data_IF_033799583732
#
_entry.id   IF_033799583732
#
_cell.length_a   1.000
_cell.length_b   1.000
_cell.length_c   1.000
_cell.angle_alpha   90.00
_cell.angle_beta   90.00
_cell.angle_gamma   90.00
#
_symmetry.space_group_name_H-M   'P 1'
#
loop_
_entity.id
_entity.type
_entity.pdbx_description
1 polymer ?
#
# COMPACT_ATOMS: atom_id res chain seq x y z
N UNK A 1 -10.17 -12.08 2.30
CA UNK A 1 -10.00 -10.17 2.67
C UNK A 1 -8.82 -9.78 1.65
N UNK A 2 -8.29 -8.44 1.25
CA UNK A 2 -7.12 -8.46 0.77
C UNK A 2 -6.22 -8.55 1.37
N UNK A 3 -4.56 -8.60 1.22
CA UNK A 3 -3.54 -8.58 2.00
C UNK A 3 -3.13 -7.17 1.97
N UNK A 4 -3.32 -6.20 3.38
CA UNK A 4 -2.29 -5.07 3.14
C UNK A 4 -1.21 -4.72 2.86
N UNK A 5 -1.03 -4.03 2.13
CA UNK A 5 0.56 -3.04 2.11
C UNK A 5 0.18 -1.86 3.02
N UNK A 6 1.11 -1.33 4.18
CA UNK A 6 1.69 -0.71 4.74
C UNK A 6 2.66 0.34 4.05
N UNK A 7 2.16 1.58 3.97
CA UNK A 7 2.83 2.77 2.90
C UNK A 7 3.18 4.00 3.97
N UNK A 8 4.36 3.74 3.92
CA UNK A 8 5.41 5.64 4.36
C UNK A 8 5.48 6.35 3.20
N UNK A 9 4.70 7.26 3.33
CA UNK A 9 5.44 8.03 1.69
C UNK A 9 6.23 9.77 2.56
N UNK A 10 7.09 10.00 2.50
CA UNK A 10 7.53 11.06 2.55
C UNK A 10 7.75 11.99 1.38
N UNK A 11 7.83 13.32 1.34
CA UNK A 11 7.55 14.02 0.60
C UNK A 11 8.18 15.04 0.40
N UNK A 12 9.87 15.81 0.13
CA UNK A 12 10.39 16.70 0.62
C UNK A 12 10.64 17.75 -0.37
N UNK A 13 10.87 18.97 -0.21
CA UNK A 13 11.28 20.26 -0.66
C UNK A 13 11.20 21.43 -0.67
N UNK A 14 10.71 22.35 -1.62
CA UNK A 14 10.39 23.47 -1.74
C UNK A 14 8.86 23.80 -0.64
N UNK A 15 8.84 24.65 0.36
CA UNK A 15 8.14 24.67 1.13
C UNK A 15 6.36 25.01 0.34
N UNK A 16 6.53 25.94 -0.68
CA UNK A 16 5.40 26.48 -1.64
C UNK A 16 4.70 25.37 -2.20
N UNK A 17 5.45 24.28 -2.52
CA UNK A 17 5.43 23.28 -4.25
C UNK A 17 4.80 22.18 -2.54
N UNK A 18 5.25 21.82 -1.77
CA UNK A 18 4.82 20.81 -0.91
C UNK A 18 3.39 21.08 -0.33
N UNK A 19 3.01 22.63 -0.17
CA UNK A 19 2.05 23.02 0.57
C UNK A 19 1.10 23.26 -0.39
N UNK A 20 1.30 23.17 -1.73
CA UNK A 20 0.26 22.97 -3.20
C UNK A 20 0.17 21.63 -3.26
N UNK A 21 1.10 20.73 -3.46
CA UNK A 21 0.63 19.29 -3.11
C UNK A 21 -0.44 18.75 -2.38
N UNK A 22 -0.53 19.23 -0.61
CA UNK A 22 -1.12 19.08 0.43
C UNK A 22 -2.65 19.82 0.29
N UNK A 23 -2.31 20.81 -0.72
CA UNK A 23 -3.41 21.34 -0.94
C UNK A 23 -4.39 20.18 -2.17
N UNK A 24 -3.39 19.67 -3.14
CA UNK A 24 -4.19 18.81 -4.21
C UNK A 24 -4.79 17.67 -3.33
N UNK A 25 -3.94 17.53 -2.31
CA UNK A 25 -4.13 15.93 -2.19
C UNK A 25 -5.78 15.67 -1.48
N UNK A 26 -5.89 17.31 -0.13
CA UNK A 26 -6.71 17.14 0.23
C UNK A 26 -8.17 18.22 -0.59
N UNK A 27 -7.92 17.93 -1.70
CA UNK A 27 -9.07 18.29 -2.43
C UNK A 27 -10.15 17.82 -2.47
N UNK A 28 -11.47 18.41 -1.62
CA UNK A 28 -12.84 17.66 -1.94
C UNK A 28 -13.13 17.35 -3.19
N UNK A 29 -14.08 15.35 -3.05
CA UNK A 29 -14.38 14.66 -4.27
C UNK A 29 -15.43 14.25 -4.26
N UNK A 30 -16.88 13.98 -5.41
CA UNK A 30 -17.72 12.75 -4.77
C UNK A 30 -17.49 11.39 -5.50
N UNK A 31 -17.16 10.49 -5.10
CA UNK A 31 -16.80 9.29 -5.72
C UNK A 31 -18.13 8.30 -5.62
N UNK A 32 -18.48 7.77 -6.94
CA UNK A 32 -19.70 7.02 -6.55
C UNK A 32 -19.13 5.56 -6.60
N UNK A 33 -19.52 4.57 -5.33
CA UNK A 33 -19.27 3.42 -4.86
C UNK A 33 -20.45 2.64 -5.23
N UNK A 34 -20.33 1.82 -6.39
CA UNK A 34 -21.04 0.60 -5.89
C UNK A 34 -21.19 -0.26 -4.86
N UNK A 35 -22.43 -0.38 -4.30
CA UNK A 35 -22.80 -1.35 -3.26
C UNK A 35 -22.93 -2.66 -3.79
N UNK A 36 -21.86 -3.07 -3.04
CA UNK A 36 -22.27 -4.96 -3.10
C UNK A 36 -23.12 -5.17 -1.90
N UNK A 37 -23.92 -5.53 -2.54
CA UNK A 37 -25.00 -6.51 -0.94
C UNK A 37 -26.70 -6.26 -1.19
N UNK A 38 -27.01 -7.10 -1.54
CA UNK A 38 -28.38 -7.77 -2.10
C UNK A 38 -28.43 -6.96 -3.15
N UNK A 39 -29.11 -7.87 -4.18
CA UNK A 39 -29.60 -8.10 -5.76
C UNK A 39 -29.51 -6.62 -6.64
N UNK A 40 -30.02 -5.51 -6.10
CA UNK A 40 -30.02 -4.34 -6.04
C UNK A 40 -28.62 -3.13 -6.13
N UNK A 41 -28.07 -2.84 -7.54
CA UNK A 41 -26.81 -2.59 -7.75
C UNK A 41 -27.05 -1.16 -7.84
N UNK A 42 -27.23 -0.06 -6.76
CA UNK A 42 -27.14 1.23 -6.37
C UNK A 42 -25.97 1.15 -6.44
N UNK A 43 -25.55 2.58 -7.40
CA UNK A 43 -24.69 3.45 -7.29
C UNK A 43 -25.12 4.56 -6.16
N UNK A 44 -24.06 4.15 -5.24
CA UNK A 44 -24.15 5.22 -3.92
C UNK A 44 -23.25 6.43 -4.19
N UNK A 45 -23.48 7.26 -4.29
CA UNK A 45 -22.09 8.78 -4.72
C UNK A 45 -21.77 8.89 -2.90
N UNK A 46 -20.74 8.86 -2.67
CA UNK A 46 -19.76 8.89 -1.34
C UNK A 46 -19.27 10.14 -1.79
N UNK A 47 -19.44 11.32 -0.91
CA UNK A 47 -18.56 12.98 -0.92
C UNK A 47 -17.44 12.65 -0.17
N UNK A 48 -16.18 13.16 -0.51
CA UNK A 48 -15.34 13.28 0.36
C UNK A 48 -14.75 14.47 0.62
N UNK A 49 -15.09 15.20 1.76
CA UNK A 49 -15.43 16.34 1.89
C UNK A 49 -13.29 17.04 2.29
N UNK A 50 -12.89 16.09 3.44
CA UNK A 50 -11.51 16.47 3.79
C UNK A 50 -10.59 14.92 3.64
N UNK A 51 -9.95 14.99 2.22
CA UNK A 51 -9.42 13.23 2.65
C UNK A 51 -7.74 14.12 3.03
N UNK A 52 -7.76 13.10 3.42
CA UNK A 52 -6.07 13.91 3.93
C UNK A 52 -5.08 13.62 2.23
N UNK A 53 -5.23 12.39 1.91
CA UNK A 53 -4.68 11.40 0.61
C UNK A 53 -5.87 10.88 -0.23
N UNK A 54 -5.46 11.15 -1.50
CA UNK A 54 -6.62 10.31 -2.31
C UNK A 54 -6.15 10.52 -3.77
N UNK A 55 -5.57 9.09 -3.82
CA UNK A 55 -5.36 8.87 -5.64
C UNK A 55 -5.99 9.35 -6.62
N UNK A 56 -7.35 9.57 -6.41
CA UNK A 56 -8.60 10.64 -7.25
C UNK A 56 -8.12 11.64 -7.33
N UNK A 57 -7.31 12.43 -6.51
CA UNK A 57 -6.61 13.41 -6.85
C UNK A 57 -5.57 13.88 -7.03
N UNK A 58 -4.58 12.60 -7.74
CA UNK A 58 -3.47 12.06 -8.72
C UNK A 58 -4.04 12.35 -9.92
N UNK A 59 -5.16 11.16 -10.31
CA UNK A 59 -5.49 11.20 -11.57
C UNK A 59 -6.63 10.25 -11.50
N UNK A 60 -7.81 10.81 -11.65
CA UNK A 60 -9.44 10.14 -11.92
C UNK A 60 -9.34 9.85 -12.77
N UNK A 61 -10.52 8.51 -12.85
CA UNK A 61 -10.98 8.46 -14.24
C UNK A 61 -11.46 9.22 -14.66
N UNK A 62 -12.13 10.35 -14.50
CA UNK A 62 -12.95 11.65 -14.89
C UNK A 62 -11.75 12.24 -16.25
N UNK A 63 -10.12 12.02 -14.97
CA UNK A 63 -9.28 12.87 -16.32
C UNK A 63 -8.41 12.07 -17.46
N UNK A 64 -8.99 10.77 -17.12
CA UNK A 64 -8.79 10.11 -18.28
C UNK A 64 -10.35 9.65 -19.65
N UNK A 65 -10.94 10.72 -19.40
CA UNK A 65 -12.52 10.95 -19.69
C UNK A 65 -13.46 9.58 -19.97
N UNK A 66 -13.13 9.10 -19.13
CA UNK A 66 -13.97 7.52 -18.64
C UNK A 66 -15.32 8.43 -17.86
N UNK A 67 -16.30 7.75 -18.62
CA UNK A 67 -17.98 8.11 -18.06
C UNK A 67 -18.38 7.23 -16.40
N UNK A 68 -19.20 7.56 -15.72
CA UNK A 68 -19.69 7.22 -14.48
C UNK A 68 -19.84 6.16 -14.90
N UNK A 69 -20.82 5.83 -16.35
CA UNK A 69 -21.35 4.59 -16.95
C UNK A 69 -20.13 3.59 -16.79
N UNK A 70 -18.95 3.82 -17.80
CA UNK A 70 -18.10 2.79 -18.06
C UNK A 70 -17.23 2.29 -16.90
N UNK A 71 -17.06 3.02 -15.73
CA UNK A 71 -16.04 3.35 -14.70
C UNK A 71 -16.60 2.26 -13.42
N UNK A 72 -18.41 2.85 -13.32
CA UNK A 72 -18.91 1.73 -12.29
C UNK A 72 -19.55 0.85 -13.08
N UNK A 73 -19.56 0.74 -14.35
CA UNK A 73 -20.59 -0.19 -15.28
C UNK A 73 -19.88 -1.64 -14.64
N UNK A 74 -21.46 -2.27 -14.43
CA UNK A 74 -21.51 -4.07 -14.26
C UNK A 74 -21.34 -4.56 -15.64
N UNK A 75 -20.74 -5.90 -15.59
CA UNK A 75 -20.74 -6.90 -16.48
C UNK A 75 -22.32 -7.36 -16.48
N UNK A 76 -22.84 -7.03 -17.93
CA UNK A 76 -24.60 -7.46 -18.13
C UNK A 76 -24.91 -8.60 -17.14
N UNK A 77 -25.55 -8.95 -16.55
CA UNK A 77 -26.22 -9.97 -16.20
C UNK A 77 -26.46 -11.16 -17.00
N UNK A 78 -26.04 -11.17 -18.03
CA UNK A 78 -26.01 -12.60 -18.95
C UNK A 78 -25.79 -13.84 -17.99
N UNK A 79 -27.04 -15.03 -18.38
CA UNK A 79 -26.31 -16.39 -17.63
C UNK A 79 -25.39 -16.89 -18.72
N UNK A 80 -24.54 -15.64 -19.43
CA UNK A 80 -24.08 -16.47 -20.48
C UNK A 80 -22.21 -15.73 -19.67
N UNK A 81 -21.77 -16.97 -18.94
CA UNK A 81 -20.23 -16.57 -18.35
C UNK A 81 -19.69 -16.48 -19.80
N UNK A 82 -19.39 -16.14 -20.66
CA UNK A 82 -18.81 -16.23 -21.61
C UNK A 82 -18.51 -14.24 -22.10
N UNK A 83 -19.56 -14.42 -21.67
CA UNK A 83 -19.90 -12.63 -22.32
C UNK A 83 -19.56 -11.42 -20.82
N UNK A 84 -19.43 -12.32 -19.26
CA UNK A 84 -19.47 -11.82 -18.20
C UNK A 84 -17.44 -11.65 -18.30
N UNK A 85 -16.99 -12.22 -19.12
CA UNK A 85 -15.41 -12.03 -18.69
C UNK A 85 -15.25 -10.68 -19.77
N UNK A 86 -16.21 -10.35 -20.56
CA UNK A 86 -15.12 -8.86 -21.55
C UNK A 86 -15.55 -7.90 -20.39
N UNK A 87 -14.85 -7.52 -20.13
CA UNK A 87 -14.54 -6.68 -18.51
C UNK A 87 -14.18 -5.53 -19.27
N UNK A 88 -14.99 -4.25 -19.15
CA UNK A 88 -14.69 -3.12 -19.82
C UNK A 88 -13.14 -2.69 -19.13
N UNK A 89 -11.78 -2.58 -20.10
CA UNK A 89 -10.56 -2.06 -19.08
C UNK A 89 -10.47 -0.85 -18.74
N UNK A 90 -11.62 -0.13 -18.87
CA UNK A 90 -11.76 1.13 -18.06
C UNK A 90 -12.80 1.17 -17.10
N UNK A 91 -13.51 -0.29 -16.51
CA UNK A 91 -13.95 -0.23 -15.57
C UNK A 91 -13.34 -0.03 -14.38
N UNK A 92 -13.70 0.33 -12.75
CA UNK A 92 -13.17 1.04 -11.54
C UNK A 92 -11.88 -0.06 -11.22
N UNK A 93 -11.76 -1.26 -11.52
CA UNK A 93 -11.08 -2.01 -11.07
C UNK A 93 -9.58 -2.04 -11.78
N UNK A 94 -9.76 -2.51 -13.32
CA UNK A 94 -8.78 -2.38 -13.93
C UNK A 94 -8.62 -0.98 -13.94
N UNK A 95 -9.01 -0.02 -14.71
CA UNK A 95 -8.61 1.30 -14.19
C UNK A 95 -8.03 1.90 -12.79
N UNK A 96 -8.60 1.06 -11.66
CA UNK A 96 -7.55 1.45 -10.32
C UNK A 96 -6.34 1.22 -10.32
N UNK A 97 -6.39 -0.59 -10.89
CA UNK A 97 -5.13 -1.12 -10.95
C UNK A 97 -4.06 -0.93 -11.80
N UNK A 98 -4.58 -0.05 -13.09
CA UNK A 98 -3.44 0.04 -14.16
C UNK A 98 -3.00 1.75 -13.67
N UNK A 99 -3.96 2.73 -13.22
CA UNK A 99 -3.50 4.11 -12.96
C UNK A 99 -2.61 4.44 -11.30
N UNK A 100 -3.34 3.66 -10.49
CA UNK A 100 -2.75 3.56 -9.10
C UNK A 100 -1.95 2.53 -8.65
N UNK A 101 -2.06 1.54 -9.22
CA UNK A 101 -1.27 0.30 -9.15
C UNK A 101 -2.13 -0.89 -7.67
N UNK A 102 -3.36 -0.14 -7.19
CA UNK A 102 -3.73 -0.85 -6.31
C UNK A 102 -5.23 -0.78 -6.44
N UNK A 103 -5.96 -1.41 -5.41
CA UNK A 103 -7.48 -2.21 -5.85
C UNK A 103 -8.09 -0.69 -5.55
N UNK A 104 -8.37 -0.15 -4.34
CA UNK A 104 -8.94 0.53 -3.77
C UNK A 104 -8.02 2.32 -3.51
N UNK A 105 -9.24 3.57 -3.62
CA UNK A 105 -8.40 4.33 -2.84
C UNK A 105 -8.41 4.65 -1.49
N UNK A 106 -7.28 5.29 -1.04
CA UNK A 106 -6.87 5.33 0.41
C UNK A 106 -7.91 6.51 1.06
N UNK A 107 -8.45 7.36 0.61
CA UNK A 107 -9.04 8.63 0.56
C UNK A 107 -10.71 7.68 1.66
N UNK A 108 -10.70 8.57 2.77
CA UNK A 108 -11.82 7.93 4.00
C UNK A 108 -12.89 9.02 3.92
N UNK A 109 -13.99 8.33 3.64
CA UNK A 109 -15.51 8.83 3.56
C UNK A 109 -15.66 9.62 5.31
N UNK A 110 -16.41 11.11 4.94
CA UNK A 110 -16.76 11.30 6.81
C UNK A 110 -17.59 10.26 7.22
N UNK A 111 -18.56 8.69 6.53
CA UNK A 111 -18.84 7.58 7.67
C UNK A 111 -17.65 7.24 8.10
N UNK A 112 -16.36 7.12 7.52
CA UNK A 112 -15.46 6.01 8.27
C UNK A 112 -14.91 6.94 9.63
N UNK A 113 -15.05 5.92 10.69
CA UNK A 113 -14.53 6.42 11.87
C UNK A 113 -13.48 5.94 12.29
N UNK A 114 -12.54 5.44 11.61
CA UNK A 114 -11.37 4.86 11.32
C UNK A 114 -10.40 4.96 9.88
N UNK A 115 -10.13 6.66 10.49
CA UNK A 115 -9.01 6.79 8.98
C UNK A 115 -7.65 6.10 9.11
N UNK A 116 -7.89 4.96 7.91
CA UNK A 116 -5.88 4.80 7.53
C UNK A 116 -5.31 5.56 7.46
N UNK A 117 -5.28 6.90 6.79
CA UNK A 117 -4.47 7.47 6.66
C UNK A 117 -4.28 8.68 7.06
N UNK A 118 -2.82 8.93 7.57
CA UNK A 118 -2.61 9.81 8.59
C UNK A 118 -1.21 11.02 7.71
N UNK A 119 -1.35 11.97 8.44
CA UNK A 119 -0.19 12.99 7.56
C UNK A 119 0.50 13.76 9.08
N UNK A 120 1.47 13.96 8.64
CA UNK A 120 2.63 14.68 9.90
C UNK A 120 3.20 16.27 8.61
N UNK A 121 3.28 16.97 9.01
CA UNK A 121 4.21 18.27 8.59
C UNK A 121 5.25 18.34 9.38
N UNK A 122 6.46 19.00 8.57
CA UNK A 122 7.66 19.39 9.84
C UNK A 122 8.50 20.61 8.94
N UNK A 123 9.54 21.50 9.56
CA UNK A 123 10.05 22.09 8.43
C UNK A 123 11.63 21.26 8.35
N UNK A 124 12.43 21.11 7.49
CA UNK A 124 13.65 20.62 7.56
C UNK A 124 14.78 22.00 6.92
N UNK A 125 15.22 23.22 7.67
CA UNK A 125 16.20 23.67 7.19
C UNK A 125 15.29 24.97 6.47
N UNK A 126 15.53 24.97 4.98
CA UNK A 126 15.17 25.76 3.58
C UNK A 126 14.03 25.15 3.22
N UNK A 127 13.79 23.17 3.73
CA UNK A 127 12.95 22.16 2.70
C UNK A 127 11.65 22.73 4.09
N UNK A 128 10.45 21.90 3.26
CA UNK A 128 9.28 21.43 3.75
C UNK A 128 9.10 19.91 3.26
N UNK A 129 8.45 19.39 4.74
CA UNK A 129 8.32 17.51 4.69
C UNK A 129 7.23 17.57 4.87
N UNK A 130 6.29 16.57 4.02
CA UNK A 130 5.24 16.22 4.45
C UNK A 130 5.69 14.03 4.63
N UNK A 131 4.68 13.76 5.49
CA UNK A 131 4.68 12.36 5.77
C UNK A 131 3.64 12.08 5.91
N UNK A 132 3.21 11.05 4.90
CA UNK A 132 1.89 10.33 5.04
C UNK A 132 2.34 9.12 5.40
N UNK A 133 1.12 8.35 5.81
CA UNK A 133 1.08 7.02 6.03
C UNK A 133 -0.13 6.60 5.78
N UNK A 134 -0.68 5.49 5.16
CA UNK A 134 -1.71 4.83 4.85
C UNK A 134 -1.15 3.18 4.08
N UNK A 135 -2.68 2.94 4.03
CA UNK A 135 -2.81 1.04 3.38
C UNK A 135 -3.40 1.10 2.14
N UNK A 136 -2.62 0.14 1.37
CA UNK A 136 -2.68 -0.38 -0.14
C UNK A 136 -3.54 -1.41 0.19
N UNK A 137 -4.33 -2.29 -1.05
CA UNK A 137 -5.01 -3.17 -1.11
C UNK A 137 -4.00 -4.50 -2.14
N UNK A 138 -3.25 -4.99 -1.89
CA UNK A 138 -2.56 -6.02 -2.40
C UNK A 138 -0.98 -6.01 -3.16
N UNK A 139 -1.23 -4.40 -3.46
CA UNK A 139 0.35 -4.10 -4.20
C UNK A 139 0.48 -2.53 -3.12
N UNK A 140 1.83 -2.10 -3.97
CA UNK A 140 2.05 -0.38 -3.48
C UNK A 140 1.92 0.47 -4.97
N UNK A 141 1.08 2.00 -4.23
CA UNK A 141 0.72 2.50 -5.32
C UNK A 141 1.78 3.02 -6.55
N UNK A 142 2.48 2.16 -7.28
CA UNK A 142 3.71 2.50 -7.48
C UNK A 142 3.12 3.73 -8.93
N UNK A 143 2.53 3.15 -9.72
CA UNK A 143 2.15 3.73 -11.32
C UNK A 143 1.06 5.70 -10.40
N UNK A 144 0.78 5.55 -9.45
CA UNK A 144 -0.36 6.82 -8.75
C UNK A 144 1.17 7.89 -8.34
N UNK A 145 2.21 7.23 -7.95
CA UNK A 145 3.59 7.52 -6.93
C UNK A 145 4.30 8.73 -8.21
N UNK A 146 4.48 7.54 -9.25
CA UNK A 146 5.18 8.31 -10.48
C UNK A 146 4.30 9.20 -11.00
N UNK A 147 3.18 9.47 -11.53
CA UNK A 147 2.25 10.22 -11.63
C UNK A 147 2.26 11.85 -11.08
N UNK A 148 2.40 11.58 -9.57
CA UNK A 148 2.33 12.55 -8.44
C UNK A 148 3.78 13.26 -8.52
N UNK A 149 4.84 12.28 -8.59
CA UNK A 149 6.53 12.99 -9.09
C UNK A 149 6.68 13.45 -9.79
N UNK A 150 6.15 13.24 -11.17
CA UNK A 150 6.05 13.97 -12.32
C UNK A 150 5.09 15.41 -12.72
N UNK A 151 4.31 15.53 -11.34
CA UNK A 151 3.18 16.86 -11.69
C UNK A 151 4.16 17.79 -10.85
N UNK A 152 5.34 17.54 -9.72
CA UNK A 152 5.66 17.85 -9.23
C UNK A 152 7.38 17.69 -9.22
N UNK A 153 8.19 17.87 -10.09
CA UNK A 153 9.36 17.87 -10.48
C UNK A 153 10.34 17.60 -9.63
N UNK A 154 10.73 18.85 -8.71
CA UNK A 154 11.52 19.12 -8.17
C UNK A 154 10.97 19.27 -6.44
N UNK A 155 10.19 17.97 -6.42
CA UNK A 155 10.19 17.38 -4.67
C UNK A 155 10.89 16.14 -4.59
N UNK A 156 11.40 15.34 -3.74
CA UNK A 156 11.56 14.60 -3.83
C UNK A 156 10.61 13.14 -3.03
N UNK A 157 10.57 12.45 -3.64
CA UNK A 157 9.57 11.02 -2.62
C UNK A 157 10.11 10.05 -2.50
N UNK A 158 9.59 9.14 -1.29
CA UNK A 158 10.50 8.48 -0.84
C UNK A 158 9.35 7.85 0.06
N UNK A 159 9.17 6.64 -0.53
CA UNK A 159 8.10 5.62 -0.41
C UNK A 159 8.91 4.11 0.28
N UNK A 160 8.41 4.42 1.43
CA UNK A 160 8.48 3.09 2.38
C UNK A 160 7.89 1.84 2.42
N UNK A 161 7.53 0.96 2.27
CA UNK A 161 6.25 -0.21 2.41
C UNK A 161 6.66 -1.42 2.74
N UNK A 162 5.69 -2.09 3.21
CA UNK A 162 5.65 -3.40 3.94
C UNK A 162 4.63 -4.17 3.94
N UNK A 163 4.31 -5.38 3.54
CA UNK A 163 3.17 -6.32 3.05
C UNK A 163 3.26 -6.99 4.30
N UNK A 164 1.65 -7.74 5.17
CA UNK A 164 1.42 -8.61 6.09
C UNK A 164 2.30 -9.55 6.51
N UNK A 165 2.75 -10.49 5.01
CA UNK A 165 4.10 -11.20 5.01
C UNK A 165 5.28 -10.92 5.19
N UNK A 166 5.80 -9.46 5.32
CA UNK A 166 7.00 -9.26 5.25
C UNK A 166 8.01 -8.98 3.98
N UNK A 167 7.05 -8.80 3.12
CA UNK A 167 7.90 -8.34 2.28
C UNK A 167 7.55 -6.77 2.22
N UNK A 168 8.52 -6.68 1.32
CA UNK A 168 8.62 -4.97 1.24
C UNK A 168 9.74 -3.84 0.51
N UNK A 169 9.80 -2.97 0.59
CA UNK A 169 10.89 -1.94 -0.13
C UNK A 169 11.08 -0.83 0.45
N UNK A 170 12.33 -0.01 -0.17
CA UNK A 170 12.34 1.16 -0.27
C UNK A 170 12.43 1.81 -1.60
N UNK A 171 11.84 2.88 -1.86
CA UNK A 171 11.73 4.04 -3.08
C UNK A 171 11.60 4.98 -3.13
N UNK A 172 12.37 5.47 -4.10
CA UNK A 172 12.65 7.13 -4.06
C UNK A 172 12.17 7.83 -5.63
N UNK A 173 11.05 8.53 -5.72
CA UNK A 173 10.38 9.16 -7.13
C UNK A 173 11.06 10.60 -7.27
N UNK A 174 11.69 10.98 -8.47
CA UNK A 174 12.01 12.69 -8.62
C UNK A 174 11.56 12.73 -10.14
N UNK A 175 10.52 13.56 -10.67
CA UNK A 175 10.18 13.69 -12.02
C UNK A 175 9.59 12.64 -12.56
N UNK A 176 8.57 12.07 -12.05
CA UNK A 176 7.99 10.57 -12.10
C UNK A 176 8.81 9.15 -12.71
N UNK A 177 9.81 9.51 -12.45
CA UNK A 177 11.36 8.63 -12.56
C UNK A 177 11.12 7.23 -10.86
N UNK A 178 11.85 6.42 -11.15
CA UNK A 178 12.20 5.71 -9.92
C UNK A 178 14.08 5.60 -10.15
N UNK A 179 14.62 6.25 -8.69
CA UNK A 179 15.89 6.82 -8.62
C UNK A 179 16.68 6.16 -7.87
N UNK A 180 15.88 5.54 -6.49
CA UNK A 180 16.22 4.77 -6.34
C UNK A 180 15.47 3.69 -5.92
N UNK A 181 15.63 2.29 -5.34
CA UNK A 181 14.93 1.04 -5.20
C UNK A 181 15.62 -0.16 -4.45
N UNK A 182 14.94 -0.45 -3.52
CA UNK A 182 15.54 -1.51 -2.55
C UNK A 182 14.52 -2.44 -2.19
N UNK A 183 14.38 -3.55 -2.45
CA UNK A 183 13.54 -4.37 -2.05
C UNK A 183 13.94 -5.63 -1.21
N UNK A 184 13.07 -6.21 -0.97
CA UNK A 184 13.27 -7.96 0.21
C UNK A 184 12.00 -8.31 0.69
N UNK A 185 12.80 -9.97 0.33
CA UNK A 185 11.46 -11.17 0.36
C UNK A 185 10.77 -10.98 1.60
N UNK A 186 11.56 -10.61 2.90
CA UNK A 186 11.12 -10.87 4.14
C UNK A 186 11.81 -10.04 5.10
N UNK A 187 12.00 -9.52 5.85
CA UNK A 187 12.31 -8.62 7.37
C UNK A 187 12.15 -9.28 8.55
N UNK A 188 13.19 -9.08 9.43
CA UNK A 188 12.81 -9.51 10.64
C UNK A 188 12.42 -8.51 11.71
N UNK A 189 11.28 -8.79 12.69
CA UNK A 189 10.59 -7.53 13.20
C UNK A 189 11.32 -7.91 14.71
N UNK A 190 12.36 -8.15 14.86
CA UNK A 190 13.27 -7.86 15.90
C UNK A 190 14.01 -7.10 16.09
N UNK A 191 15.01 -7.20 14.84
CA UNK A 191 16.48 -6.19 14.49
C UNK A 191 16.08 -5.87 13.21
N UNK A 192 14.89 -5.82 12.20
CA UNK A 192 14.88 -5.42 11.24
C UNK A 192 15.61 -5.64 10.09
N UNK A 193 16.54 -7.06 10.09
CA UNK A 193 17.63 -7.66 8.94
C UNK A 193 16.66 -7.99 8.26
N UNK A 194 16.67 -7.65 6.41
CA UNK A 194 16.18 -7.92 5.70
C UNK A 194 17.00 -9.29 4.67
N UNK A 195 16.00 -10.04 4.43
CA UNK A 195 16.27 -11.24 3.99
C UNK A 195 17.05 -12.38 4.90
N UNK A 196 16.82 -12.40 6.21
CA UNK A 196 17.33 -13.08 6.93
C UNK A 196 16.16 -14.45 7.96
N UNK A 197 15.22 -14.22 7.54
CA UNK A 197 14.48 -15.22 7.90
C UNK A 197 14.27 -16.24 6.86
N UNK A 198 14.46 -17.40 7.70
CA UNK A 198 14.82 -18.53 7.35
C UNK A 198 13.53 -19.50 7.99
N UNK A 199 12.46 -20.42 6.95
CA UNK A 199 11.46 -21.21 7.07
C UNK A 199 11.84 -22.68 7.61
N UNK A 200 11.15 -23.30 8.44
CA UNK A 200 11.37 -24.81 8.55
C UNK A 200 10.42 -25.34 7.62
N UNK A 201 11.14 -26.19 7.03
CA UNK A 201 10.42 -26.89 5.95
C UNK A 201 8.92 -28.13 6.69
N UNK A 202 8.94 -28.31 7.78
CA UNK A 202 7.83 -29.20 8.56
C UNK A 202 6.96 -27.78 9.17
N UNK A 203 6.68 -26.42 8.34
CA UNK A 203 5.71 -25.36 9.10
C UNK A 203 5.45 -25.10 10.73
N UNK A 204 7.20 -25.16 11.32
CA UNK A 204 7.35 -24.80 12.82
C UNK A 204 7.89 -23.88 13.03
N UNK A 205 7.65 -22.58 11.84
CA UNK A 205 8.22 -21.46 12.33
C UNK A 205 8.94 -21.14 11.33
N UNK A 206 9.46 -19.81 12.14
CA UNK A 206 10.36 -18.75 11.28
C UNK A 206 11.53 -18.66 11.97
N UNK A 207 12.65 -18.55 11.94
CA UNK A 207 13.57 -17.90 12.32
C UNK A 207 15.01 -16.91 11.45
N UNK A 208 15.00 -16.01 12.74
CA UNK A 208 16.41 -15.08 12.05
C UNK A 208 17.39 -15.42 11.98
N UNK A 209 18.21 -15.49 10.83
CA UNK A 209 19.84 -15.83 11.22
C UNK A 209 20.57 -15.05 11.17
N UNK A 210 20.48 -13.39 11.75
CA UNK A 210 20.98 -12.65 11.96
C UNK A 210 20.61 -12.33 13.30
N UNK A 211 19.76 -12.65 14.20
CA UNK A 211 19.66 -12.19 15.56
C UNK A 211 19.23 -13.37 16.08
N UNK A 212 18.87 -14.66 15.70
CA UNK A 212 18.17 -15.90 16.15
C UNK A 212 16.93 -15.86 16.93
N UNK A 213 15.95 -14.35 16.37
CA UNK A 213 14.51 -14.49 16.48
C UNK A 213 13.82 -15.69 16.18
N UNK A 214 12.99 -16.57 16.88
CA UNK A 214 12.00 -17.51 16.55
C UNK A 214 10.51 -16.74 16.91
N UNK A 215 9.83 -16.55 15.47
CA UNK A 215 8.36 -16.33 15.89
C UNK A 215 7.77 -17.31 16.52
N UNK A 216 6.30 -16.56 16.86
CA UNK A 216 5.56 -17.48 18.15
C UNK A 216 5.04 -18.38 17.75
N UNK A 217 5.54 -19.40 16.48
CA UNK A 217 4.71 -20.32 16.03
C UNK A 217 4.96 -21.51 16.97
N UNK A 218 4.25 -21.94 18.44
CA UNK A 218 4.16 -22.68 19.49
C UNK A 218 5.58 -23.39 20.09
N UNK A 219 6.42 -22.65 21.02
CA UNK A 219 7.67 -23.24 21.47
C UNK A 219 7.40 -25.14 21.31
N UNK A 220 6.45 -25.12 21.89
CA UNK A 220 6.31 -26.72 21.47
C UNK A 220 6.64 -27.59 20.38
N UNK A 221 6.21 -26.50 19.23
CA UNK A 221 6.72 -27.75 18.07
C UNK A 221 7.91 -27.13 17.86
N UNK A 222 8.26 -26.19 17.58
CA UNK A 222 9.70 -25.75 17.44
C UNK A 222 10.73 -26.86 18.31
N UNK A 223 10.76 -26.86 19.15
CA UNK A 223 11.08 -27.97 20.25
C UNK A 223 11.36 -29.12 19.61
N UNK A 224 10.20 -29.91 18.65
CA UNK A 224 10.40 -31.08 18.25
C UNK A 224 10.82 -31.04 17.13
N UNK A 225 11.56 -30.06 15.83
CA UNK A 225 11.44 -29.69 14.45
C UNK A 225 13.37 -29.81 14.84
N UNK A 226 14.19 -31.03 13.96
CA UNK A 226 15.13 -31.14 14.06
C UNK A 226 16.12 -29.78 13.60
N UNK A 227 15.43 -29.47 12.07
CA UNK A 227 16.10 -28.28 10.94
C UNK A 227 16.27 -27.09 12.62
N UNK A 228 15.17 -26.23 13.23
CA UNK A 228 15.12 -26.21 14.43
C UNK A 228 16.50 -25.74 15.49
N UNK A 229 16.22 -26.93 15.84
CA UNK A 229 17.55 -27.71 16.58
C UNK A 229 19.05 -27.25 16.32
N UNK A 230 19.00 -26.98 15.13
CA UNK A 230 20.58 -26.84 14.12
C UNK A 230 20.73 -25.47 14.10
N UNK A 231 19.95 -24.72 14.15
CA UNK A 231 19.83 -23.86 13.91
C UNK A 231 20.08 -22.41 15.14
N UNK A 232 19.60 -23.17 16.05
CA UNK A 232 19.49 -22.34 17.43
C UNK A 232 21.38 -22.76 18.35
N UNK A 233 21.98 -21.28 18.56
CA UNK A 233 23.03 -21.75 19.18
C UNK A 233 22.94 -23.01 20.22
N UNK A 234 24.28 -23.32 20.26
CA UNK A 234 23.94 -24.33 21.31
C UNK A 234 24.34 -23.24 22.41
N UNK A 235 23.55 -23.42 23.43
CA UNK A 235 24.18 -22.84 25.10
C UNK A 235 24.96 -23.28 25.17
N UNK A 236 25.90 -23.15 25.58
CA UNK A 236 26.99 -23.53 26.38
C UNK A 236 26.90 -23.04 27.77
N UNK A 237 26.63 -24.05 28.50
CA UNK A 237 26.31 -23.31 29.97
C UNK A 237 27.87 -22.95 30.83
N UNK A 238 28.03 -21.76 30.89
CA UNK A 238 28.80 -20.75 31.49
C UNK A 238 28.23 -21.46 33.15
N UNK A 239 29.36 -22.18 33.21
CA UNK A 239 29.54 -22.64 34.37
C UNK A 239 30.34 -22.25 35.03
N UNK A 240 29.54 -21.19 36.24
CA UNK A 240 30.92 -20.40 37.10
C UNK A 240 30.43 -20.69 38.51
#
# INVERSE_FOLDING_TARGET
MPNWVYNGLTIEGNPDQVKSLIKQMNKPFIYSITAVGDLSYDVKQTKYVNPVFAFHNIYSYRDAGITDEVYHGQPPRSADFSQAMKFDTNDWYNFNVREWGTKWDVAVSEDNKYPSTYMEETENGENYVVYYNFETAWSRPLPALQKLSAQYPTLLFTLSYEEETGWGGEMEFLRGEIISEAEWDTKCRECDAINTMEYCDNDCGEICSSCNWSGDLYVSAAQKCQTHMVLLPSTEKAEV
#
